data_IF_598765038554
#
_entry.id   IF_598765038554
#
_cell.length_a   1.000
_cell.length_b   1.000
_cell.length_c   1.000
_cell.angle_alpha   90.00
_cell.angle_beta   90.00
_cell.angle_gamma   90.00
#
_symmetry.space_group_name_H-M   'P 1'
#
loop_
_entity.id
_entity.type
_entity.pdbx_description
1 polymer ?
#
# COMPACT_ATOMS: atom_id res chain seq x y z
N UNK A 1 -11.48 11.81 -6.04
CA UNK A 1 -10.08 11.31 -6.11
C UNK A 1 -10.74 10.05 -5.86
N UNK A 2 -9.98 9.10 -6.47
CA UNK A 2 -10.33 7.44 -6.17
C UNK A 2 -9.54 6.86 -4.80
N UNK A 3 -10.67 6.11 -4.32
CA UNK A 3 -9.82 5.79 -3.28
C UNK A 3 -8.48 4.79 -3.07
N UNK A 4 -8.06 4.30 -4.28
CA UNK A 4 -6.89 3.84 -4.39
C UNK A 4 -5.75 4.96 -4.31
N UNK A 5 -5.90 6.18 -5.25
CA UNK A 5 -4.78 7.01 -4.69
C UNK A 5 -4.64 7.42 -3.42
N UNK A 6 -5.66 8.07 -2.72
CA UNK A 6 -5.70 7.97 -0.81
C UNK A 6 -5.23 7.48 -0.71
N UNK A 7 -5.41 5.87 -0.60
CA UNK A 7 -4.41 5.15 -0.21
C UNK A 7 -3.10 5.07 -0.23
N UNK A 8 -2.26 4.86 -1.35
CA UNK A 8 -0.74 5.29 -1.88
C UNK A 8 -0.39 6.45 -1.35
N UNK A 9 -1.20 7.52 -1.15
CA UNK A 9 -0.92 8.69 -0.89
C UNK A 9 -0.33 8.42 0.96
N UNK A 10 -1.56 7.91 1.48
CA UNK A 10 -1.05 7.68 3.03
C UNK A 10 0.14 6.43 3.12
N UNK A 11 0.12 5.78 2.42
CA UNK A 11 1.14 4.81 2.24
C UNK A 11 2.74 5.26 2.16
N UNK A 12 2.44 6.35 1.41
CA UNK A 12 3.88 7.35 1.02
C UNK A 12 4.01 7.87 2.83
N UNK A 13 2.91 8.48 2.99
CA UNK A 13 3.01 9.36 4.13
C UNK A 13 3.79 8.37 5.59
N UNK A 14 3.59 7.18 5.56
CA UNK A 14 4.00 6.26 6.16
C UNK A 14 5.90 6.00 5.84
N UNK A 15 5.89 5.31 5.26
CA UNK A 15 7.12 5.05 4.07
C UNK A 15 8.09 6.81 4.74
N UNK A 16 7.46 8.00 4.57
CA UNK A 16 8.79 9.13 4.63
C UNK A 16 8.46 8.98 6.53
N UNK A 17 7.85 8.24 6.82
CA UNK A 17 8.19 9.01 8.18
C UNK A 17 9.28 7.62 8.95
N UNK A 18 9.78 6.86 8.50
CA UNK A 18 10.43 5.34 8.29
C UNK A 18 12.03 6.02 8.23
N UNK A 19 12.12 7.14 6.99
CA UNK A 19 13.50 7.73 6.52
C UNK A 19 13.75 7.10 5.96
N UNK A 20 13.13 6.27 5.02
CA UNK A 20 13.36 5.14 3.95
C UNK A 20 13.51 6.35 2.91
N UNK A 21 14.54 6.66 1.48
CA UNK A 21 13.81 7.22 0.42
C UNK A 21 13.56 6.17 -0.73
N UNK A 22 12.45 5.71 -0.07
CA UNK A 22 11.57 4.77 -1.30
C UNK A 22 10.53 5.59 -1.57
N UNK A 23 9.90 5.54 -2.34
CA UNK A 23 8.92 5.82 -3.54
C UNK A 23 7.77 4.75 -3.92
N UNK A 24 6.76 4.85 -3.22
CA UNK A 24 5.63 3.38 -2.97
C UNK A 24 4.48 3.80 -3.94
N UNK A 25 5.01 3.83 -5.53
CA UNK A 25 3.62 4.32 -6.77
C UNK A 25 3.15 3.26 -6.87
N UNK A 26 3.21 2.54 -6.85
CA UNK A 26 2.59 1.32 -7.57
C UNK A 26 1.96 -0.16 -6.32
N UNK A 27 1.00 -1.20 -6.65
CA UNK A 27 1.46 -2.66 -5.64
C UNK A 27 2.74 -3.21 -5.53
N UNK A 28 3.17 -3.30 -6.88
CA UNK A 28 4.42 -3.85 -6.73
C UNK A 28 5.37 -3.28 -5.99
N UNK A 29 5.77 -1.99 -5.77
CA UNK A 29 7.19 -1.24 -4.79
C UNK A 29 6.11 -1.22 -3.78
N UNK A 30 5.18 -1.41 -3.67
CA UNK A 30 4.60 -1.62 -1.89
C UNK A 30 4.73 -3.40 -1.60
N UNK A 31 4.59 -4.17 -2.32
CA UNK A 31 4.83 -5.95 -1.99
C UNK A 31 6.17 -5.78 -2.16
N UNK A 32 7.34 -5.16 -2.55
CA UNK A 32 8.44 -5.61 -2.23
C UNK A 32 8.89 -4.85 -1.31
N UNK A 33 7.91 -3.29 -0.36
CA UNK A 33 8.32 -2.85 0.98
C UNK A 33 8.06 -3.92 1.84
N UNK A 34 6.65 -4.82 1.45
CA UNK A 34 6.26 -5.66 2.95
C UNK A 34 6.79 -7.02 2.97
N UNK A 35 7.89 -7.39 1.50
CA UNK A 35 8.23 -9.02 1.35
C UNK A 35 9.81 -8.82 1.98
N UNK A 36 10.70 -7.20 2.20
CA UNK A 36 11.26 -7.44 2.49
C UNK A 36 11.39 -7.57 4.22
N UNK A 37 11.73 -8.13 4.84
CA UNK A 37 11.46 -8.69 6.51
C UNK A 37 12.77 -7.68 7.03
N UNK A 38 13.73 -6.74 6.70
CA UNK A 38 13.78 -5.39 7.49
C UNK A 38 13.25 -4.41 7.79
N UNK A 39 12.31 -4.50 6.87
CA UNK A 39 10.96 -3.65 6.79
C UNK A 39 10.05 -3.75 8.16
N UNK A 40 10.27 -4.72 8.75
CA UNK A 40 8.87 -5.58 9.72
C UNK A 40 9.56 -4.79 11.20
N UNK A 41 10.58 -4.21 11.21
CA UNK A 41 11.41 -3.69 12.59
C UNK A 41 10.55 -2.10 12.01
N UNK A 42 10.06 -1.88 11.85
CA UNK A 42 9.41 -0.16 11.61
C UNK A 42 7.46 -0.82 12.21
N UNK A 43 7.15 0.44 13.30
CA UNK A 43 5.91 0.59 13.57
C UNK A 43 4.91 0.58 12.87
N UNK A 44 5.27 1.35 11.71
CA UNK A 44 4.33 1.56 10.39
C UNK A 44 4.11 0.43 9.52
N UNK A 45 4.94 -0.76 9.73
CA UNK A 45 5.14 -1.64 8.61
C UNK A 45 3.40 -2.33 8.23
N UNK A 46 2.36 -2.94 9.82
CA UNK A 46 1.78 -3.54 9.99
C UNK A 46 0.60 -2.34 9.23
N UNK A 47 0.68 -1.13 9.44
CA UNK A 47 -0.36 -0.05 8.46
C UNK A 47 -0.02 0.13 7.15
N UNK A 48 1.30 -0.24 6.91
CA UNK A 48 1.41 -0.71 5.39
C UNK A 48 0.75 -1.50 4.65
N UNK A 49 0.95 -2.81 5.49
CA UNK A 49 0.18 -3.98 5.13
C UNK A 49 -1.50 -3.99 4.84
N UNK A 50 -1.78 -3.22 6.02
CA UNK A 50 -3.17 -3.46 5.63
C UNK A 50 -4.10 -2.48 4.60
N UNK A 51 -2.84 -1.08 4.77
CA UNK A 51 -3.70 -0.61 3.15
C UNK A 51 -3.16 -1.16 2.17
N UNK A 52 -1.93 -2.14 1.88
CA UNK A 52 -2.18 -2.67 0.75
C UNK A 52 -3.54 -3.79 0.35
N UNK A 53 -3.76 -4.49 1.61
CA UNK A 53 -4.68 -5.34 1.85
C UNK A 53 -5.96 -4.77 1.30
N UNK A 54 -6.09 -3.26 1.81
CA UNK A 54 -8.13 -2.24 1.03
C UNK A 54 -7.25 -2.30 -0.39
N UNK A 55 -6.15 -1.76 -0.88
CA UNK A 55 -5.57 -1.00 -1.74
C UNK A 55 -6.26 -2.77 -3.34
N UNK A 56 -5.68 -4.06 -2.74
CA UNK A 56 -5.87 -4.95 -3.71
C UNK A 56 -7.53 -5.55 -3.27
N UNK A 57 -7.92 -5.71 -2.18
CA UNK A 57 -9.60 -5.31 -2.33
C UNK A 57 -10.25 -4.60 -3.29
N UNK A 58 -9.80 -2.96 -3.01
CA UNK A 58 -10.20 -2.63 -4.15
C UNK A 58 -10.36 -2.49 -5.81
N UNK A 59 -8.96 -3.22 -6.08
CA UNK A 59 -8.58 -3.79 -7.30
C UNK A 59 -9.35 -4.54 -7.66
N UNK A 60 -9.78 -6.19 -7.02
CA UNK A 60 -10.60 -6.82 -7.16
C UNK A 60 -11.77 -6.60 -7.08
N UNK A 61 -12.97 -5.46 -6.93
CA UNK A 61 -13.93 -5.29 -6.01
C UNK A 61 -14.29 -3.98 -7.60
N UNK A 62 -13.48 -3.76 -7.66
CA UNK A 62 -13.46 -2.97 -9.31
C UNK A 62 -13.31 -3.56 -10.64
N UNK A 63 -13.19 -4.79 -10.92
CA UNK A 63 -13.55 -6.02 -11.56
C UNK A 63 -14.46 -6.48 -11.53
N UNK A 64 -15.64 -6.52 -10.26
CA UNK A 64 -16.57 -7.38 -9.76
C UNK A 64 -18.01 -6.26 -10.22
N UNK A 65 -18.11 -5.28 -10.28
CA UNK A 65 -18.70 -4.52 -10.80
C UNK A 65 -19.44 -4.71 -12.32
N UNK A 66 -19.03 -5.40 -13.16
CA UNK A 66 -19.09 -5.88 -14.24
C UNK A 66 -20.21 -6.69 -14.36
N UNK A 67 -20.55 -7.82 -13.29
CA UNK A 67 -21.11 -8.70 -13.32
C UNK A 67 -23.03 -8.80 -13.03
N UNK A 68 -23.29 -7.89 -13.47
CA UNK A 68 -24.99 -7.54 -13.63
C UNK A 68 -25.64 -6.97 -14.97
#
# INVERSE_FOLDING_TARGET
MTDKQEILDRINELAANMDLDLTLSNTSSIEEFLHNVENQQYGEYDKIESLYNELMELSYYDDDEELY
#
